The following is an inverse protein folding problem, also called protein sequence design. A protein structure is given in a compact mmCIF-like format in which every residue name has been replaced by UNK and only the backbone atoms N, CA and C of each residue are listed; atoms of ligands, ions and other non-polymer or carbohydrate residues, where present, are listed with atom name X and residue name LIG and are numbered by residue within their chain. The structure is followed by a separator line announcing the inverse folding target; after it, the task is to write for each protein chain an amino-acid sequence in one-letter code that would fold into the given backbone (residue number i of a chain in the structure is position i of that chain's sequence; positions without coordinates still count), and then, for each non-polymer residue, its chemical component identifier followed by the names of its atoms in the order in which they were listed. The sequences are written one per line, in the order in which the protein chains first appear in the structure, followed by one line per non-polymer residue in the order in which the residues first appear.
data_IF_588617842823
#
_entry.id   IF_588617842823
#
_cell.length_a   1.000
_cell.length_b   1.000
_cell.length_c   1.000
_cell.angle_alpha   90.00
_cell.angle_beta   90.00
_cell.angle_gamma   90.00
#
_symmetry.space_group_name_H-M   'P 1'
#
loop_
_entity.id
_entity.type
_entity.pdbx_description
1 polymer ?
#
# COMPACT_ATOMS: atom_id res chain seq x y z
N UNK A 1 22.48 -17.64 1.16
CA UNK A 1 23.38 -16.43 1.10
C UNK A 1 23.28 -14.95 0.06
N UNK A 2 22.31 -15.87 -1.11
CA UNK A 2 22.45 -15.10 -2.49
C UNK A 2 21.67 -13.88 -2.49
N UNK A 3 20.34 -13.55 -1.73
CA UNK A 3 19.23 -12.47 -1.58
C UNK A 3 20.05 -11.39 -0.79
N UNK A 4 20.52 -10.93 -0.23
CA UNK A 4 21.40 -10.06 0.52
C UNK A 4 22.30 -9.30 -0.42
N UNK A 5 23.13 -10.40 -0.86
CA UNK A 5 23.85 -9.35 -2.06
C UNK A 5 23.47 -8.96 -3.10
N UNK A 6 22.14 -9.67 -3.32
CA UNK A 6 21.41 -8.49 -4.84
C UNK A 6 20.49 -7.76 -4.08
N UNK A 7 19.93 -7.48 -3.16
CA UNK A 7 19.36 -6.60 -2.43
C UNK A 7 20.12 -5.45 -2.60
N UNK A 8 21.96 -5.41 -2.20
CA UNK A 8 22.53 -4.26 -1.32
C UNK A 8 22.77 -4.12 -3.21
N UNK A 9 23.17 -4.92 -3.73
CA UNK A 9 23.21 -4.46 -5.58
C UNK A 9 22.28 -3.61 -6.03
N UNK A 10 21.17 -4.05 -5.90
CA UNK A 10 19.96 -3.46 -5.98
C UNK A 10 20.30 -2.22 -5.43
N UNK A 11 19.73 -1.90 -4.14
CA UNK A 11 19.66 -0.23 -3.58
C UNK A 11 20.66 0.27 -3.59
N UNK A 12 21.98 -0.09 -4.35
CA UNK A 12 23.80 0.34 -4.69
C UNK A 12 23.28 1.45 -6.08
N UNK A 13 22.78 0.21 -6.82
CA UNK A 13 22.86 0.98 -8.74
C UNK A 13 21.13 1.62 -8.59
N UNK A 14 20.41 1.80 -7.52
CA UNK A 14 19.95 2.71 -7.91
C UNK A 14 19.84 4.30 -7.96
N UNK A 15 19.60 4.49 -9.04
CA UNK A 15 19.87 6.21 -9.15
C UNK A 15 19.81 7.64 -8.16
N UNK A 16 18.41 7.02 -7.77
CA UNK A 16 17.74 7.85 -6.65
C UNK A 16 17.96 7.42 -4.92
N UNK A 17 18.83 7.96 -4.19
CA UNK A 17 18.59 7.30 -3.01
C UNK A 17 17.77 6.99 -2.31
N UNK A 18 17.21 5.94 -2.20
CA UNK A 18 15.88 5.74 -1.95
C UNK A 18 16.14 5.23 -0.61
N UNK A 19 15.76 4.64 0.85
CA UNK A 19 16.17 4.16 2.03
C UNK A 19 15.36 2.53 1.53
N UNK A 20 15.93 1.62 2.84
CA UNK A 20 16.13 0.64 2.84
C UNK A 20 16.14 -0.35 4.02
N UNK A 21 16.23 -1.49 3.80
CA UNK A 21 16.52 -2.00 4.98
C UNK A 21 18.15 -2.62 5.34
N UNK A 22 18.47 -2.23 6.56
CA UNK A 22 19.99 -2.48 6.57
C UNK A 22 20.02 -3.48 7.44
N UNK A 23 20.36 -4.80 6.23
CA UNK A 23 20.74 -6.01 6.72
C UNK A 23 21.85 -5.97 7.04
N UNK A 24 22.73 -5.48 7.26
CA UNK A 24 24.19 -5.73 7.68
C UNK A 24 24.33 -4.81 9.14
N UNK A 25 23.52 -4.18 9.70
CA UNK A 25 23.30 -3.64 10.62
C UNK A 25 22.13 -4.90 11.43
N UNK A 26 20.71 -4.50 10.60
CA UNK A 26 19.89 -5.72 11.95
C UNK A 26 20.34 -7.24 11.99
N UNK A 27 21.60 -7.69 10.85
CA UNK A 27 22.00 -9.01 11.39
C UNK A 27 23.40 -9.07 12.21
N UNK A 28 23.94 -7.58 12.15
CA UNK A 28 24.77 -7.65 13.71
C UNK A 28 23.84 -7.54 15.05
N UNK A 29 22.76 -6.93 14.70
CA UNK A 29 21.76 -6.94 16.65
C UNK A 29 21.65 -8.22 16.64
N UNK A 30 21.08 -9.60 15.68
CA UNK A 30 20.46 -10.59 16.06
C UNK A 30 22.18 -11.47 16.04
N UNK A 31 23.36 -11.09 16.18
CA UNK A 31 24.60 -12.05 16.40
C UNK A 31 24.76 -11.15 17.74
N UNK A 32 24.33 -10.43 18.03
CA UNK A 32 24.68 -9.36 19.22
C UNK A 32 23.99 -10.47 20.56
N UNK A 33 22.56 -10.52 19.95
CA UNK A 33 21.82 -11.09 21.45
C UNK A 33 21.87 -12.37 21.36
N UNK A 34 22.50 -13.19 20.14
CA UNK A 34 22.96 -14.51 20.31
C UNK A 34 24.11 -14.90 21.06
N UNK A 35 25.18 -13.70 21.40
CA UNK A 35 26.54 -13.52 22.29
C UNK A 35 25.68 -13.64 23.68
N UNK A 36 24.96 -12.32 23.71
CA UNK A 36 24.77 -12.28 24.68
C UNK A 36 24.01 -13.11 26.15
N UNK A 37 23.08 -14.14 24.94
CA UNK A 37 22.50 -15.10 25.82
C UNK A 37 23.30 -16.21 26.16
N UNK A 38 24.44 -16.60 24.72
CA UNK A 38 25.49 -17.39 25.00
C UNK A 38 26.25 -17.08 26.93
N UNK A 39 26.58 -15.84 26.68
CA UNK A 39 27.03 -15.28 28.10
C UNK A 39 26.54 -15.31 29.03
N UNK A 40 25.31 -15.27 29.05
CA UNK A 40 24.64 -15.42 30.59
C UNK A 40 24.46 -17.38 31.10
N UNK A 41 24.41 -17.77 29.85
CA UNK A 41 24.41 -18.95 30.61
C UNK A 41 25.84 -19.80 31.32
N UNK A 42 26.68 -19.15 30.40
CA UNK A 42 28.43 -19.28 31.13
C UNK A 42 28.86 -18.73 32.50
N UNK A 43 27.60 -18.21 33.10
CA UNK A 43 27.23 -17.56 34.53
C UNK A 43 26.05 -18.43 35.04
N UNK A 44 24.91 -19.11 34.88
CA UNK A 44 24.67 -19.39 35.30
C UNK A 44 24.57 -20.96 35.67
N UNK A 45 25.28 -21.40 34.79
CA UNK A 45 25.11 -23.18 35.15
C UNK A 45 24.68 -24.02 34.95
N UNK A 46 23.27 -23.82 34.11
CA UNK A 46 22.09 -24.27 34.11
C UNK A 46 22.45 -25.31 32.54
N UNK A 47 22.27 -26.33 32.91
CA UNK A 47 22.07 -27.82 31.59
C UNK A 47 20.52 -27.77 31.41
N UNK A 48 20.06 -26.59 30.62
CA UNK A 48 18.76 -27.46 30.07
C UNK A 48 18.68 -27.11 28.67
N UNK A 49 17.68 -27.66 27.94
CA UNK A 49 17.81 -27.79 26.39
C UNK A 49 17.34 -27.10 25.48
N UNK A 50 17.93 -26.58 24.79
CA UNK A 50 17.58 -25.73 23.42
C UNK A 50 17.77 -23.98 23.92
N UNK A 51 18.40 -23.23 22.44
CA UNK A 51 18.21 -21.82 22.72
C UNK A 51 16.91 -21.28 22.74
N UNK A 52 16.50 -20.65 23.59
CA UNK A 52 14.96 -19.44 23.50
C UNK A 52 15.55 -18.12 24.02
N UNK A 53 15.18 -17.32 23.43
CA UNK A 53 15.67 -16.06 23.79
C UNK A 53 14.53 -15.76 24.62
N UNK A 54 14.92 -15.26 25.79
CA UNK A 54 13.79 -14.64 27.05
C UNK A 54 12.51 -14.06 25.86
N UNK A 55 10.93 -14.23 26.11
CA UNK A 55 9.76 -13.34 25.10
C UNK A 55 10.25 -12.07 25.48
N UNK A 56 10.74 -11.40 26.54
CA UNK A 56 11.11 -10.21 26.33
C UNK A 56 12.52 -9.65 26.38
N UNK A 57 13.33 -9.46 25.35
CA UNK A 57 14.75 -9.54 25.43
C UNK A 57 15.39 -8.05 25.07
N UNK A 58 15.63 -7.56 26.30
CA UNK A 58 16.28 -5.90 26.47
C UNK A 58 17.01 -5.53 24.44
N UNK A 59 17.78 -6.67 24.28
CA UNK A 59 18.36 -5.98 23.02
C UNK A 59 17.49 -6.53 21.55
N UNK A 60 16.75 -7.21 21.83
CA UNK A 60 15.84 -7.96 20.75
C UNK A 60 14.60 -6.61 20.17
N UNK A 61 13.84 -6.27 21.76
CA UNK A 61 12.73 -5.30 22.06
C UNK A 61 13.56 -3.62 22.05
N UNK A 62 14.61 -3.80 22.62
CA UNK A 62 14.99 -2.04 22.68
C UNK A 62 16.00 -2.08 21.29
N UNK A 63 16.14 -2.98 20.23
CA UNK A 63 16.87 -2.34 19.22
C UNK A 63 16.70 -3.04 18.01
N UNK A 64 16.10 -4.03 18.19
CA UNK A 64 16.16 -4.72 16.67
C UNK A 64 14.59 -4.38 16.03
N UNK A 65 13.74 -4.65 16.66
CA UNK A 65 12.17 -4.15 16.12
C UNK A 65 12.09 -2.76 16.51
N UNK A 66 12.79 -1.51 17.21
CA UNK A 66 12.61 -0.37 16.74
C UNK A 66 13.34 0.25 15.42
N UNK A 67 14.98 -0.50 15.25
CA UNK A 67 15.44 -0.33 14.42
C UNK A 67 14.55 -0.31 12.86
N UNK A 68 13.96 -1.21 13.14
CA UNK A 68 13.51 -2.22 11.90
C UNK A 68 12.31 -1.47 11.62
N UNK A 69 11.25 -1.35 12.65
CA UNK A 69 10.03 -0.48 12.60
C UNK A 69 10.36 0.75 11.82
N UNK A 70 11.70 1.56 11.61
CA UNK A 70 12.04 3.04 11.33
C UNK A 70 12.65 2.39 9.99
N UNK A 71 13.44 1.95 9.48
CA UNK A 71 14.03 1.39 8.36
C UNK A 71 12.49 1.17 7.22
N UNK A 72 11.14 0.71 8.05
CA UNK A 72 9.96 0.44 7.32
C UNK A 72 9.41 1.77 7.23
N UNK A 73 9.16 2.63 8.14
CA UNK A 73 8.49 3.45 7.84
C UNK A 73 8.99 4.38 6.87
N UNK A 74 10.53 4.85 7.06
CA UNK A 74 11.46 5.22 5.81
C UNK A 74 11.12 4.77 4.76
N UNK A 75 11.20 3.58 4.30
CA UNK A 75 10.63 2.79 3.14
C UNK A 75 9.21 3.20 2.55
N UNK A 76 8.17 2.96 3.52
CA UNK A 76 7.14 3.29 2.89
C UNK A 76 7.28 4.69 2.64
N UNK A 77 7.20 5.18 3.48
CA UNK A 77 6.99 6.89 3.39
C UNK A 77 8.02 7.49 1.84
N UNK A 78 8.84 7.32 1.60
CA UNK A 78 9.70 7.52 0.36
C UNK A 78 8.89 6.96 -0.76
N UNK A 79 8.17 5.74 -0.36
CA UNK A 79 7.49 4.63 -1.55
C UNK A 79 6.32 5.55 -1.94
N UNK A 80 5.59 5.94 -0.67
CA UNK A 80 4.42 6.74 -1.19
C UNK A 80 4.68 8.66 -1.49
N UNK A 81 5.25 9.13 -1.00
CA UNK A 81 5.42 10.17 -1.74
C UNK A 81 6.24 10.40 -2.99
N UNK A 82 6.57 9.24 -3.42
CA UNK A 82 7.42 9.03 -5.07
C UNK A 82 5.91 8.71 -5.94
N UNK A 83 5.51 7.56 -5.28
CA UNK A 83 4.01 7.14 -6.56
C UNK A 83 3.02 8.02 -6.49
N UNK A 84 2.76 9.27 -5.53
CA UNK A 84 1.85 9.84 -5.24
C UNK A 84 2.26 10.75 -6.25
N UNK A 85 3.58 11.51 -6.37
CA UNK A 85 4.12 12.56 -7.18
C UNK A 85 3.96 11.93 -8.47
N UNK A 86 4.48 11.14 -8.78
CA UNK A 86 4.32 10.02 -10.26
C UNK A 86 3.10 10.19 -10.81
N UNK A 87 2.17 9.65 -9.91
CA UNK A 87 0.81 9.70 -10.64
C UNK A 87 -0.08 10.93 -10.68
N UNK A 88 0.34 11.95 -9.41
CA UNK A 88 -0.21 13.18 -10.00
C UNK A 88 0.50 14.15 -11.19
N UNK A 89 1.32 13.69 -11.54
CA UNK A 89 2.11 14.04 -12.38
C UNK A 89 1.85 13.15 -14.43
N UNK A 90 1.23 12.30 -14.07
CA UNK A 90 0.47 11.38 -14.80
C UNK A 90 -0.88 11.74 -15.16
N UNK A 91 -1.80 11.82 -14.15
CA UNK A 91 -3.32 12.60 -13.90
C UNK A 91 -3.41 13.64 -14.65
N UNK A 92 -2.56 14.66 -14.36
CA UNK A 92 -2.45 16.49 -14.59
C UNK A 92 -3.34 16.54 -15.60
N UNK A 93 -4.50 17.15 -15.71
CA UNK A 93 -4.93 17.43 -17.16
C UNK A 93 -5.51 19.41 -17.27
N UNK A 94 -5.82 19.72 -18.35
CA UNK A 94 -5.53 21.11 -18.53
C UNK A 94 -4.69 22.30 -18.24
N UNK A 95 -4.30 23.26 -17.80
CA UNK A 95 -3.36 24.13 -17.18
C UNK A 95 -2.29 23.42 -16.31
N UNK A 96 -2.79 22.95 -15.63
CA UNK A 96 -2.10 21.75 -14.73
C UNK A 96 -1.29 21.22 -15.75
N UNK A 97 -1.22 20.08 -16.53
CA UNK A 97 -0.82 19.39 -17.44
C UNK A 97 0.16 20.61 -18.27
N UNK A 98 0.14 21.86 -18.53
CA UNK A 98 0.71 22.81 -19.28
C UNK A 98 1.71 23.16 -18.06
N UNK A 99 1.34 23.64 -17.15
CA UNK A 99 2.30 24.05 -15.77
C UNK A 99 3.04 22.88 -15.60
N UNK A 100 3.17 21.56 -16.00
CA UNK A 100 4.07 20.26 -14.93
C UNK A 100 4.53 20.02 -16.55
N UNK A 101 4.05 20.20 -17.65
CA UNK A 101 4.73 20.39 -19.35
C UNK A 101 6.08 21.20 -19.08
N UNK A 102 5.86 21.81 -19.00
CA UNK A 102 6.71 23.04 -18.63
C UNK A 102 7.86 22.77 -17.49
N UNK A 103 7.75 21.83 -16.71
CA UNK A 103 8.86 21.62 -15.77
C UNK A 103 9.31 20.17 -16.50
N UNK A 104 8.65 19.78 -16.81
CA UNK A 104 8.73 17.93 -17.43
C UNK A 104 10.10 18.05 -18.43
N UNK A 105 9.54 19.52 -19.59
CA UNK A 105 10.60 19.75 -20.71
C UNK A 105 11.90 19.50 -20.24
N UNK A 106 12.10 19.95 -19.01
CA UNK A 106 13.74 19.30 -18.19
C UNK A 106 14.17 18.26 -17.61
N UNK A 107 13.52 17.34 -17.55
CA UNK A 107 13.11 15.91 -17.20
C UNK A 107 12.70 14.63 -17.96
N UNK A 108 12.63 14.73 -19.18
CA UNK A 108 12.27 13.55 -20.12
C UNK A 108 10.81 13.01 -20.42
N UNK A 109 10.76 12.11 -21.47
CA UNK A 109 9.30 11.64 -22.02
C UNK A 109 8.31 11.23 -21.40
N UNK A 110 7.31 10.76 -21.56
CA UNK A 110 6.44 9.85 -21.22
C UNK A 110 7.04 8.22 -20.79
N UNK A 111 8.08 8.00 -21.28
CA UNK A 111 8.29 6.82 -21.55
C UNK A 111 9.73 6.84 -20.08
N UNK A 112 10.06 8.02 -19.27
CA UNK A 112 10.30 7.94 -18.29
C UNK A 112 9.70 7.67 -16.93
N UNK A 113 8.30 8.31 -17.06
CA UNK A 113 7.28 7.99 -16.21
C UNK A 113 6.67 6.33 -16.05
N UNK A 114 7.09 6.27 -17.08
CA UNK A 114 6.62 4.48 -17.25
C UNK A 114 7.74 3.76 -16.86
N UNK A 115 8.85 4.03 -17.07
CA UNK A 115 10.44 3.28 -15.90
C UNK A 115 9.83 3.61 -14.35
N UNK A 116 10.05 5.09 -14.36
CA UNK A 116 9.90 5.19 -13.03
C UNK A 116 8.66 4.65 -12.45
N UNK A 117 7.92 4.36 -12.57
CA UNK A 117 6.82 3.22 -12.06
C UNK A 117 6.78 1.88 -12.04
N UNK A 118 7.85 1.44 -12.59
CA UNK A 118 8.26 -0.17 -12.58
C UNK A 118 9.38 -0.29 -11.78
N UNK A 119 10.21 0.49 -11.28
CA UNK A 119 11.18 1.09 -10.74
C UNK A 119 10.65 1.40 -9.10
N UNK A 120 9.71 1.72 -8.90
CA UNK A 120 8.91 2.04 -7.72
C UNK A 120 7.97 0.77 -7.56
N UNK A 121 7.64 -0.02 -8.28
CA UNK A 121 6.66 -1.41 -7.81
C UNK A 121 8.18 -2.46 -7.92
N UNK A 122 9.15 -1.98 -8.44
CA UNK A 122 10.20 -2.83 -8.17
C UNK A 122 10.81 -2.71 -7.00
N UNK A 123 10.94 -1.71 -6.10
CA UNK A 123 11.67 -1.38 -4.95
C UNK A 123 10.11 -1.72 -4.05
N UNK A 124 9.14 -1.74 -4.19
CA UNK A 124 8.62 -2.02 -2.73
C UNK A 124 8.60 -3.39 -3.01
N UNK A 125 8.33 -3.86 -3.95
CA UNK A 125 8.43 -5.72 -3.67
C UNK A 125 9.65 -6.59 -3.19
N UNK A 126 11.29 -5.68 -3.77
CA UNK A 126 12.53 -5.78 -2.85
C UNK A 126 12.49 -5.66 -1.43
N UNK A 127 12.11 -4.81 -1.72
CA UNK A 127 11.63 -4.27 0.56
C UNK A 127 10.72 -5.10 1.12
N UNK A 128 9.32 -5.72 0.60
CA UNK A 128 8.58 -6.41 1.10
C UNK A 128 9.21 -7.80 1.54
N UNK A 129 9.92 -8.31 0.10
CA UNK A 129 10.78 -9.51 0.62
C UNK A 129 11.73 -9.61 1.50
N UNK A 130 12.42 -8.18 1.55
CA UNK A 130 13.72 -8.02 2.32
C UNK A 130 13.35 -7.91 3.95
N UNK A 131 11.87 -7.27 4.23
CA UNK A 131 11.39 -7.19 5.51
C UNK A 131 10.83 -8.35 6.09
N UNK A 132 10.46 -9.74 4.82
CA UNK A 132 9.60 -10.97 5.15
C UNK A 132 10.96 -11.68 5.67
N UNK A 133 11.73 -11.55 4.70
CA UNK A 133 13.24 -12.60 4.86
C UNK A 133 14.07 -12.12 6.21
N UNK A 134 13.76 -10.92 6.87
CA UNK A 134 14.76 -10.55 7.98
C UNK A 134 13.74 -10.89 9.25
N UNK A 135 12.61 -11.33 9.18
CA UNK A 135 11.77 -11.58 10.08
C UNK A 135 11.39 -13.12 10.38
N UNK A 136 11.35 -13.32 9.56
CA UNK A 136 11.84 -14.85 9.05
C UNK A 136 12.96 -14.97 9.74
N UNK A 137 14.07 -14.73 9.73
CA UNK A 137 15.57 -15.20 10.24
C UNK A 137 15.69 -14.61 11.42
N UNK A 138 14.73 -13.84 12.47
CA UNK A 138 14.46 -13.38 13.36
C UNK A 138 13.99 -14.60 14.33
N UNK A 139 12.73 -15.20 13.83
CA UNK A 139 12.03 -16.46 14.53
C UNK A 139 13.13 -17.67 14.45
N UNK A 140 13.73 -17.59 12.87
CA UNK A 140 14.73 -19.01 13.24
C UNK A 140 15.65 -18.84 13.57
N UNK A 141 16.39 -17.70 14.40
CA UNK A 141 17.60 -17.45 15.41
C UNK A 141 17.13 -17.72 17.05
N UNK A 142 15.79 -16.85 16.94
CA UNK A 142 15.53 -17.04 18.40
C UNK A 142 14.30 -18.03 18.90
N UNK A 143 13.68 -18.86 17.92
CA UNK A 143 12.83 -20.15 17.87
C UNK A 143 11.39 -19.50 18.48
N UNK A 144 11.08 -18.69 18.01
CA UNK A 144 10.22 -17.44 18.40
C UNK A 144 9.10 -17.48 16.85
N UNK A 145 8.01 -16.96 17.39
CA UNK A 145 6.86 -16.37 16.24
C UNK A 145 6.96 -14.57 16.76
N UNK A 146 7.33 -13.91 17.34
CA UNK A 146 7.64 -12.58 17.42
C UNK A 146 8.04 -11.87 16.42
N UNK A 147 8.57 -12.53 15.27
CA UNK A 147 9.15 -11.69 14.08
C UNK A 147 7.90 -11.41 13.17
N UNK A 148 6.98 -12.89 13.42
CA UNK A 148 5.40 -13.00 13.08
C UNK A 148 4.27 -12.15 13.28
N UNK A 149 4.62 -12.19 14.76
CA UNK A 149 3.46 -10.84 15.54
C UNK A 149 3.77 -9.64 14.80
N UNK A 150 5.14 -9.06 15.22
CA UNK A 150 5.28 -7.97 14.72
C UNK A 150 5.01 -7.37 13.36
N UNK A 151 5.18 -8.38 12.12
CA UNK A 151 4.54 -8.35 11.04
C UNK A 151 3.42 -7.99 11.21
N UNK A 152 2.31 -8.75 11.86
CA UNK A 152 0.96 -8.52 11.80
C UNK A 152 1.01 -7.44 12.62
N UNK A 153 0.98 -6.95 13.66
CA UNK A 153 1.60 -5.09 13.86
C UNK A 153 2.03 -4.52 12.89
N UNK A 154 2.76 -4.42 12.54
CA UNK A 154 2.96 -3.49 11.29
C UNK A 154 1.92 -3.17 9.99
N UNK A 155 1.26 -4.38 9.81
CA UNK A 155 0.10 -4.18 9.29
C UNK A 155 -1.04 -3.18 9.34
N UNK A 156 -1.05 -3.57 11.08
CA UNK A 156 -2.22 -2.40 11.99
C UNK A 156 -1.36 -0.76 11.81
N UNK A 157 -0.50 -1.12 11.97
CA UNK A 157 0.50 0.41 11.75
C UNK A 157 0.43 1.20 10.46
N UNK A 158 0.27 0.17 9.60
CA UNK A 158 0.16 1.02 8.18
C UNK A 158 1.60 1.26 7.34
N UNK A 159 2.38 0.46 8.30
CA UNK A 159 3.80 -0.19 7.86
C UNK A 159 4.26 -0.81 7.08
N UNK A 160 3.43 -2.05 6.30
CA UNK A 160 3.39 -2.87 5.49
C UNK A 160 3.11 -1.99 3.61
N UNK A 161 4.69 -2.05 3.10
CA UNK A 161 4.68 -1.29 1.91
C UNK A 161 3.53 -1.92 0.83
N UNK A 162 3.26 -3.36 1.38
CA UNK A 162 2.36 -4.29 0.07
C UNK A 162 0.91 -3.63 0.33
N UNK A 163 0.39 -3.23 1.21
CA UNK A 163 -0.45 -2.47 1.39
C UNK A 163 -1.23 -1.31 1.31
N UNK A 164 0.10 -0.46 0.95
CA UNK A 164 -0.10 0.97 0.54
C UNK A 164 -1.23 1.22 -0.62
N UNK A 165 -2.01 1.88 -0.60
CA UNK A 165 -3.04 2.33 -2.00
C UNK A 165 -1.76 2.92 -2.85
N UNK A 166 -0.92 3.27 -2.94
CA UNK A 166 -0.04 3.77 -4.02
C UNK A 166 0.67 2.42 -4.83
N UNK A 167 0.78 1.69 -4.11
CA UNK A 167 1.09 0.45 -4.82
C UNK A 167 -0.56 -0.70 -5.95
N UNK A 168 -1.53 -0.04 -4.86
CA UNK A 168 -2.40 -0.48 -6.07
C UNK A 168 -2.59 0.40 -6.93
N UNK A 169 -2.81 1.79 -7.16
CA UNK A 169 -2.85 2.63 -7.63
C UNK A 169 -1.57 2.68 -9.29
N UNK A 170 0.11 2.67 -8.32
CA UNK A 170 0.55 2.02 -9.56
C UNK A 170 0.48 0.19 -10.48
N UNK A 171 0.02 -0.15 -9.77
CA UNK A 171 -0.23 -2.01 -10.33
C UNK A 171 -1.40 -1.24 -11.41
N UNK A 172 -2.26 -0.43 -10.84
CA UNK A 172 -3.55 -0.61 -12.25
C UNK A 172 -2.89 0.47 -13.49
N UNK A 173 -2.23 1.49 -12.70
CA UNK A 173 -1.56 2.48 -13.73
C UNK A 173 -0.56 1.44 -14.85
N UNK A 174 -0.19 0.67 -14.49
CA UNK A 174 0.87 0.05 -15.31
C UNK A 174 0.18 -0.94 -15.98
N UNK A 175 -1.22 -1.27 -15.73
CA UNK A 175 -2.53 -2.02 -16.56
C UNK A 175 -2.77 -1.15 -17.50
N UNK A 176 -3.10 -0.21 -17.33
CA UNK A 176 -3.95 0.90 -17.81
C UNK A 176 -2.85 1.41 -19.21
N UNK A 177 -1.56 1.55 -19.04
CA UNK A 177 -0.35 1.78 -19.93
C UNK A 177 -0.44 0.75 -20.54
N UNK A 178 -0.34 -0.52 -20.37
CA UNK A 178 0.38 -1.89 -21.59
C UNK A 178 -1.02 -2.08 -22.52
N UNK A 179 -2.47 -1.56 -21.97
CA UNK A 179 -3.70 -1.97 -22.84
C UNK A 179 -3.04 -0.72 -24.02
N UNK A 180 -2.87 0.18 -23.81
CA UNK A 180 -2.80 1.46 -24.67
C UNK A 180 -1.93 1.62 -25.79
N UNK A 181 -0.79 0.76 -25.72
CA UNK A 181 0.29 0.45 -26.63
C UNK A 181 0.19 -0.72 -27.67
N UNK A 182 -1.29 -1.24 -28.33
CA UNK A 182 -1.33 -1.98 -29.73
C UNK A 182 0.28 -1.50 -30.61
N UNK A 183 0.80 -1.95 -30.65
CA UNK A 183 1.77 -1.91 -31.80
C UNK A 183 3.37 -0.95 -31.75
N UNK A 184 4.08 -0.76 -30.78
CA UNK A 184 5.10 -0.71 -30.43
C UNK A 184 6.11 -1.64 -29.21
N UNK A 185 7.11 -1.99 -29.96
CA UNK A 185 8.28 -3.31 -28.92
C UNK A 185 8.05 -2.96 -27.58
N UNK A 186 7.31 -3.70 -26.53
CA UNK A 186 7.08 -3.37 -25.33
C UNK A 186 8.47 -2.82 -24.49
N UNK A 187 8.98 -2.18 -23.61
CA UNK A 187 10.03 -2.43 -23.16
C UNK A 187 9.88 -3.46 -22.24
N UNK A 188 10.53 -4.60 -22.35
CA UNK A 188 10.18 -5.96 -21.00
C UNK A 188 10.78 -5.19 -20.12
N UNK A 189 10.23 -4.61 -18.98
CA UNK A 189 10.49 -4.57 -17.79
C UNK A 189 10.21 -5.95 -16.59
N UNK A 190 11.04 -6.10 -16.07
CA UNK A 190 11.33 -7.08 -15.09
C UNK A 190 9.79 -7.84 -14.55
N UNK A 191 8.50 -7.14 -14.88
CA UNK A 191 6.82 -6.70 -14.02
C UNK A 191 6.05 -6.98 -15.41
N UNK A 192 5.92 -8.18 -16.20
CA UNK A 192 5.37 -8.23 -16.90
C UNK A 192 3.83 -9.15 -16.87
N UNK A 193 3.45 -9.10 -15.42
CA UNK A 193 2.46 -10.16 -14.74
C UNK A 193 1.71 -9.60 -13.64
N UNK A 194 1.51 -7.79 -13.86
CA UNK A 194 0.35 -7.40 -12.92
C UNK A 194 -1.11 -7.30 -14.19
N UNK A 195 -1.78 -8.02 -13.53
CA UNK A 195 -3.19 -8.26 -14.26
C UNK A 195 -4.92 -8.57 -13.41
N UNK A 196 -5.33 -7.48 -14.08
CA UNK A 196 -6.94 -7.65 -13.52
C UNK A 196 -7.72 -9.34 -14.34
N UNK A 197 -8.13 -9.89 -13.21
CA UNK A 197 -8.76 -11.08 -13.06
C UNK A 197 -10.05 -11.20 -12.88
N UNK A 198 -10.69 -11.57 -13.31
CA UNK A 198 -12.42 -12.17 -12.88
C UNK A 198 -12.69 -13.79 -12.59
N UNK A 199 -13.18 -14.14 -10.86
CA UNK A 199 -13.40 -15.34 -10.91
C UNK A 199 -14.78 -14.87 -10.82
N UNK A 200 -15.75 -15.59 -11.34
CA UNK A 200 -16.72 -15.10 -12.10
C UNK A 200 -17.28 -13.58 -11.96
N UNK A 201 -17.94 -13.30 -10.57
CA UNK A 201 -17.88 -11.46 -10.90
C UNK A 201 -17.21 -10.26 -9.72
N UNK A 202 -16.46 -11.35 -9.12
CA UNK A 202 -15.51 -11.10 -8.34
C UNK A 202 -13.74 -10.65 -9.02
N UNK A 203 -13.79 -8.75 -9.27
CA UNK A 203 -12.35 -8.61 -9.96
C UNK A 203 -11.21 -8.85 -8.76
N UNK A 204 -10.34 -9.23 -8.65
CA UNK A 204 -8.97 -9.16 -7.99
C UNK A 204 -7.97 -8.98 -8.81
N UNK A 205 -6.87 -7.72 -8.18
CA UNK A 205 -5.87 -7.61 -9.14
C UNK A 205 -4.89 -8.38 -8.50
N UNK A 206 -4.02 -8.63 -9.48
CA UNK A 206 -3.22 -9.97 -9.43
C UNK A 206 -1.51 -8.88 -9.42
N UNK A 207 -0.33 -9.48 -9.15
CA UNK A 207 0.62 -9.10 -9.56
C UNK A 207 1.69 -10.32 -8.72
N UNK A 208 2.59 -11.02 -9.43
CA UNK A 208 3.46 -11.86 -9.63
C UNK A 208 5.07 -11.33 -9.24
N UNK A 209 5.41 -12.06 -8.37
CA UNK A 209 6.65 -11.37 -7.92
C UNK A 209 7.91 -12.13 -7.49
N UNK A 210 8.83 -11.72 -8.01
CA UNK A 210 10.38 -12.75 -7.44
C UNK A 210 9.91 -13.05 -6.21
N UNK A 211 10.72 -14.92 -6.74
CA UNK A 211 10.55 -15.44 -5.70
C UNK A 211 9.33 -16.25 -4.99
N UNK A 212 8.00 -16.23 -6.28
CA UNK A 212 6.76 -16.94 -6.21
C UNK A 212 6.32 -16.48 -5.18
N UNK A 213 5.80 -15.05 -4.74
CA UNK A 213 5.05 -14.39 -3.96
C UNK A 213 4.02 -13.34 -4.90
N UNK A 214 2.86 -14.04 -4.71
CA UNK A 214 1.51 -13.34 -5.19
C UNK A 214 0.70 -11.86 -4.69
N UNK A 215 0.49 -11.07 -5.01
CA UNK A 215 0.01 -10.25 -4.32
C UNK A 215 -1.44 -10.25 -4.97
N UNK A 216 -2.47 -10.22 -4.01
CA UNK A 216 -3.34 -10.20 -4.71
C UNK A 216 -4.35 -9.36 -4.24
N UNK A 217 -5.01 -8.41 -4.94
CA UNK A 217 -6.08 -7.57 -4.01
C UNK A 217 -7.45 -7.52 -4.76
N UNK A 218 -8.27 -8.25 -3.89
CA UNK A 218 -9.62 -7.84 -4.11
C UNK A 218 -10.42 -6.61 -3.99
N UNK A 219 -11.28 -6.82 -5.19
CA UNK A 219 -11.57 -5.42 -5.62
C UNK A 219 -13.01 -5.30 -5.22
N UNK A 220 -13.80 -6.48 -4.44
CA UNK A 220 -14.87 -6.53 -4.02
C UNK A 220 -15.30 -5.11 -3.00
N UNK A 221 -15.82 -4.29 -2.78
CA UNK A 221 -16.38 -3.71 -1.77
C UNK A 221 -17.22 -4.14 -1.02
N UNK A 222 -16.87 -4.04 0.81
CA UNK A 222 -17.23 -5.08 1.76
C UNK A 222 -18.33 -4.61 2.14
N UNK A 223 -18.91 -3.74 1.95
CA UNK A 223 -20.48 -2.76 2.38
C UNK A 223 -21.07 -3.54 0.96
N UNK A 224 -20.96 -3.06 -0.15
CA UNK A 224 -22.10 -3.84 -1.03
C UNK A 224 -22.05 -4.51 -1.75
N UNK A 225 -20.96 -5.72 -1.65
CA UNK A 225 -20.32 -6.91 -1.83
C UNK A 225 -20.55 -6.66 -3.59
N UNK A 226 -20.54 -5.47 -4.14
CA UNK A 226 -20.43 -6.04 -5.20
C UNK A 226 -18.84 -5.12 -5.79
N UNK A 227 -18.40 -5.29 -7.34
CA UNK A 227 -16.89 -4.07 -7.55
C UNK A 227 -16.86 -2.84 -7.16
N UNK A 228 -16.06 -2.58 -6.55
CA UNK A 228 -16.10 -1.39 -6.23
C UNK A 228 -16.00 -0.37 -7.11
N UNK A 229 -16.88 0.85 -6.56
CA UNK A 229 -17.17 1.80 -7.82
C UNK A 229 -16.61 3.14 -7.24
N UNK A 230 -16.28 3.89 -8.00
CA UNK A 230 -15.43 5.27 -7.49
C UNK A 230 -14.42 4.38 -6.68
N UNK A 231 -13.46 4.04 -6.19
CA UNK A 231 -12.70 3.14 -5.01
C UNK A 231 -12.25 4.28 -4.55
N UNK A 232 -12.30 4.12 -3.21
CA UNK A 232 -11.55 4.72 -1.99
C UNK A 232 -10.93 3.96 -1.14
N UNK A 233 -9.29 4.55 -0.93
CA UNK A 233 -8.86 3.46 0.51
C UNK A 233 -8.85 4.25 1.65
N UNK A 234 -9.40 3.70 2.53
CA UNK A 234 -8.72 4.83 4.08
C UNK A 234 -7.30 4.18 4.22
N UNK A 235 -7.21 5.56 5.20
CA UNK A 235 -5.77 5.29 5.54
C UNK A 235 -5.06 3.76 6.18
N UNK A 236 -5.89 3.52 6.84
CA UNK A 236 -5.59 1.61 7.10
C UNK A 236 -5.57 0.89 5.66
N UNK A 237 -5.78 1.37 4.61
CA UNK A 237 -5.72 0.41 3.57
C UNK A 237 -6.67 0.18 3.07
N UNK A 238 -7.75 -0.50 3.33
CA UNK A 238 -8.93 -0.90 3.12
C UNK A 238 -9.53 0.05 2.31
N UNK A 239 -9.90 -0.78 1.25
CA UNK A 239 -10.50 -0.28 -0.01
C UNK A 239 -11.86 -0.46 -0.13
N UNK A 240 -12.98 0.48 0.21
CA UNK A 240 -14.27 0.33 -0.28
C UNK A 240 -14.93 1.51 -1.20
N UNK A 241 -16.38 1.23 -2.03
CA UNK A 241 -16.69 2.70 -3.16
C UNK A 241 -16.97 3.69 -2.07
N UNK A 242 -16.76 5.00 -2.83
CA UNK A 242 -16.79 6.37 -2.55
C UNK A 242 -18.06 6.17 -1.29
N UNK A 243 -19.25 6.48 -1.68
CA UNK A 243 -20.78 6.26 -1.55
C UNK A 243 -20.62 5.63 0.13
N UNK A 244 -20.13 3.96 -0.41
CA UNK A 244 -19.99 3.21 0.89
C UNK A 244 -19.55 3.88 2.26
N UNK A 245 -18.17 4.51 1.93
CA UNK A 245 -17.31 4.87 2.62
C UNK A 245 -18.14 6.19 3.50
N UNK A 246 -18.45 6.96 2.47
CA UNK A 246 -19.47 7.78 3.29
C UNK A 246 -20.49 7.74 3.96
N UNK A 247 -21.62 6.88 4.00
CA UNK A 247 -22.34 5.97 4.64
C UNK A 247 -21.45 5.44 6.06
N UNK A 248 -20.55 4.55 5.74
CA UNK A 248 -19.96 4.20 7.16
C UNK A 248 -19.61 4.93 8.00
N UNK A 249 -18.87 6.21 7.60
CA UNK A 249 -18.56 7.45 7.79
C UNK A 249 -19.37 8.09 8.70
N UNK A 250 -20.83 8.08 8.12
CA UNK A 250 -22.09 8.53 8.77
C UNK A 250 -22.08 10.24 8.19
N UNK A 251 -22.11 10.19 7.12
CA UNK A 251 -21.18 11.81 6.40
C UNK A 251 -21.87 11.66 5.10
N UNK A 252 -22.22 13.12 4.30
CA UNK A 252 -23.16 13.17 3.20
C UNK A 252 -21.84 12.81 1.57
N UNK A 253 -21.78 13.07 0.37
CA UNK A 253 -20.95 12.86 -0.46
C UNK A 253 -20.42 14.43 -0.64
N UNK A 254 -21.46 15.49 -0.11
CA UNK A 254 -21.35 16.66 0.17
C UNK A 254 -20.35 17.34 0.91
N UNK A 255 -20.18 17.15 2.50
CA UNK A 255 -19.40 17.01 3.48
C UNK A 255 -18.00 16.64 2.89
N UNK A 256 -17.69 15.07 2.19
CA UNK A 256 -16.71 14.58 1.95
C UNK A 256 -16.00 14.01 3.25
N UNK A 257 -15.34 12.63 2.95
CA UNK A 257 -15.10 11.68 3.94
C UNK A 257 -14.00 12.71 4.98
N UNK A 258 -13.12 13.86 4.79
CA UNK A 258 -12.48 14.27 5.47
C UNK A 258 -13.90 14.95 6.57
N UNK A 259 -15.21 15.15 6.49
CA UNK A 259 -16.24 15.66 7.77
C UNK A 259 -16.63 14.66 8.47
N UNK A 260 -15.50 12.86 8.08
CA UNK A 260 -16.25 12.27 9.79
C UNK A 260 -15.26 12.52 10.55
N UNK A 261 -16.55 11.76 11.84
CA UNK A 261 -15.94 12.26 13.24
C UNK A 261 -14.61 10.81 13.34
N UNK A 262 -13.47 11.60 13.99
CA UNK A 262 -12.25 10.98 14.25
C UNK A 262 -12.93 9.23 15.39
N UNK A 263 -13.91 9.43 15.05
CA UNK A 263 -14.27 7.91 15.91
C UNK A 263 -15.03 7.23 15.62
N UNK A 264 -15.19 7.48 14.08
CA UNK A 264 -15.58 6.72 12.82
C UNK A 264 -14.81 5.64 12.42
N UNK A 265 -15.07 4.33 12.76
CA UNK A 265 -14.65 3.06 12.48
C UNK A 265 -14.61 2.59 10.76
N UNK A 266 -13.45 1.83 10.45
CA UNK A 266 -13.21 1.22 9.11
C UNK A 266 -14.12 0.12 9.72
N UNK A 267 -14.92 -0.24 8.64
CA UNK A 267 -15.98 -1.68 9.04
C UNK A 267 -15.33 -2.84 8.81
N UNK A 268 -13.53 -2.65 8.38
CA UNK A 268 -13.32 -4.07 8.40
C UNK A 268 -11.99 -4.34 9.60
N UNK A 269 -11.40 -3.43 9.60
CA UNK A 269 -10.50 -3.57 10.58
C UNK A 269 -10.72 -2.74 12.34
N UNK A 270 -12.29 -1.91 11.97
CA UNK A 270 -12.43 -1.33 13.46
C UNK A 270 -11.27 -0.23 13.77
N UNK A 271 -10.39 -0.04 13.10
CA UNK A 271 -9.39 1.54 13.35
C UNK A 271 -10.10 2.72 13.01
N UNK A 272 -10.10 3.61 13.90
CA UNK A 272 -10.68 4.75 14.07
C UNK A 272 -10.10 5.93 13.49
N UNK A 273 -10.31 6.71 13.27
CA UNK A 273 -9.61 8.00 12.30
C UNK A 273 -9.36 7.76 10.96
N UNK A 274 -9.77 7.29 10.39
CA UNK A 274 -9.37 5.80 9.23
C UNK A 274 -10.04 6.89 7.78
N UNK A 275 -10.51 7.68 7.91
CA UNK A 275 -11.73 8.53 6.76
C UNK A 275 -10.93 10.00 6.61
N UNK A 276 -10.03 10.70 7.32
CA UNK A 276 -10.05 12.10 7.22
C UNK A 276 -8.76 12.04 6.35
N UNK A 277 -7.91 11.00 5.83
CA UNK A 277 -6.77 10.84 5.03
C UNK A 277 -7.40 9.69 4.16
N UNK A 278 -8.69 10.11 3.49
CA UNK A 278 -8.62 8.57 2.24
C UNK A 278 -8.25 9.32 0.80
N UNK A 279 -7.73 8.47 0.19
CA UNK A 279 -7.39 8.80 -0.87
C UNK A 279 -8.27 8.17 -1.76
N UNK A 280 -8.25 8.64 -2.77
CA UNK A 280 -9.05 8.04 -4.38
C UNK A 280 -8.36 7.73 -5.10
N UNK A 281 -8.66 6.59 -5.64
CA UNK A 281 -7.91 5.52 -6.65
C UNK A 281 -8.13 5.55 -7.90
N UNK A 282 -7.88 6.58 -8.58
CA UNK A 282 -8.18 7.14 -9.69
C UNK A 282 -7.76 6.13 -10.74
N UNK A 283 -6.26 5.77 -10.99
CA UNK A 283 -5.64 4.93 -12.16
C UNK A 283 -6.83 3.34 -11.94
N UNK A 284 -6.73 3.29 -10.68
CA UNK A 284 -8.08 1.51 -10.74
C UNK A 284 -9.42 1.69 -10.74
N UNK A 285 -10.01 3.54 -11.10
CA UNK A 285 -11.39 3.50 -11.11
C UNK A 285 -11.38 3.59 -12.63
N UNK A 286 -10.27 3.99 -13.62
CA UNK A 286 -10.03 3.96 -14.86
C UNK A 286 -10.08 2.62 -15.25
N UNK A 287 -8.72 1.55 -14.56
CA UNK A 287 -8.71 0.32 -14.65
C UNK A 287 -10.49 -0.34 -15.13
N UNK A 288 -11.25 -0.20 -14.40
CA UNK A 288 -11.98 -1.17 -13.89
C UNK A 288 -13.26 -0.67 -14.67
N UNK A 289 -13.34 0.48 -14.78
CA UNK A 289 -14.23 1.35 -16.25
C UNK A 289 -13.98 0.91 -17.44
N UNK A 290 -12.78 0.17 -17.72
CA UNK A 290 -12.26 -0.03 -19.14
C UNK A 290 -12.71 -1.69 -19.04
N UNK A 291 -12.41 -2.38 -17.74
CA UNK A 291 -12.40 -3.80 -17.85
C UNK A 291 -13.90 -4.24 -17.92
N UNK A 292 -14.99 -3.67 -16.98
CA UNK A 292 -16.45 -3.80 -16.55
C UNK A 292 -17.40 -3.03 -17.40
N UNK A 293 -17.49 -2.33 -19.05
CA UNK A 293 -18.25 -1.63 -19.06
C UNK A 293 -19.63 -1.22 -18.87
N UNK A 294 -20.12 -2.73 -19.24
CA UNK A 294 -21.83 -2.35 -19.00
C UNK A 294 -22.27 -2.22 -17.49
N UNK A 295 -21.39 -3.18 -16.13
CA UNK A 295 -22.24 -2.98 -15.25
C UNK A 295 -21.30 -1.44 -14.93
N UNK A 296 -20.05 -0.68 -15.31
CA UNK A 296 -19.80 0.12 -14.96
C UNK A 296 -20.91 1.11 -15.29
N UNK A 297 -21.21 1.23 -16.68
CA UNK A 297 -22.80 2.53 -17.06
C UNK A 297 -24.22 2.32 -16.17
N UNK A 298 -24.41 1.12 -15.80
CA UNK A 298 -25.35 0.84 -15.09
C UNK A 298 -25.07 1.42 -13.85
N UNK A 299 -24.16 0.76 -12.85
CA UNK A 299 -23.75 1.56 -11.82
C UNK A 299 -23.59 3.20 -11.46
N UNK A 300 -23.21 3.86 -12.66
CA UNK A 300 -23.08 5.13 -12.55
C UNK A 300 -24.59 5.90 -12.77
N UNK A 301 -25.59 5.14 -13.76
CA UNK A 301 -26.67 5.57 -13.64
C UNK A 301 -27.35 5.64 -12.45
N UNK A 302 -27.24 4.74 -11.66
CA UNK A 302 -27.91 4.44 -10.40
C UNK A 302 -27.25 5.25 -9.50
N UNK A 303 -26.35 5.81 -9.17
CA UNK A 303 -25.49 6.29 -7.87
C UNK A 303 -25.88 7.20 -8.66
N UNK A 304 -25.43 7.88 -10.01
CA UNK A 304 -25.81 9.58 -10.20
C UNK A 304 -27.41 9.66 -9.73
N UNK A 305 -28.15 9.22 -9.90
CA UNK A 305 -29.44 9.13 -9.43
C UNK A 305 -29.29 9.62 -7.61
N UNK A 306 -28.95 8.57 -7.08
CA UNK A 306 -28.54 8.34 -5.60
C UNK A 306 -27.47 9.87 -5.09
N UNK A 307 -26.68 10.01 -5.98
CA UNK A 307 -25.99 11.44 -5.17
C UNK A 307 -26.94 12.54 -5.66
N UNK A 308 -27.32 12.76 -7.11
CA UNK A 308 -28.32 13.76 -6.42
C UNK A 308 -29.08 13.67 -5.55
N UNK A 309 -30.07 12.75 -5.27
CA UNK A 309 -31.09 12.88 -3.77
C UNK A 309 -29.99 13.30 -2.89
N UNK A 310 -29.19 12.57 -2.51
CA UNK A 310 -28.05 13.06 -1.70
C UNK A 310 -27.83 14.89 -1.38
N UNK A 311 -27.61 14.93 -2.57
CA UNK A 311 -27.55 17.17 -2.43
C UNK A 311 -28.49 17.30 -2.05
N UNK A 312 -29.50 17.11 -2.90
CA UNK A 312 -30.50 17.90 -2.77
C UNK A 312 -31.41 17.68 -0.89
N UNK A 313 -30.92 16.46 -0.44
CA UNK A 313 -31.77 16.09 1.32
C UNK A 313 -30.72 17.44 2.19
N UNK A 314 -29.60 17.28 1.52
CA UNK A 314 -28.13 17.77 2.16
C UNK A 314 -28.51 19.23 2.33
N UNK A 315 -28.35 20.00 1.05
CA UNK A 315 -29.47 21.33 0.87
C UNK A 315 -30.87 21.69 1.28
N UNK A 316 -31.46 20.68 1.46
CA UNK A 316 -33.09 21.02 1.91
C UNK A 316 -32.66 21.15 3.51
N UNK A 317 -31.62 20.41 4.20
CA UNK A 317 -31.72 20.27 5.77
C UNK A 317 -30.91 22.23 6.22
N UNK A 318 -29.93 22.11 5.14
CA UNK A 318 -29.07 23.12 5.46
C UNK A 318 -30.21 24.59 5.84
N UNK A 319 -30.77 24.49 5.15
CA UNK A 319 -31.94 25.67 4.38
C UNK A 319 -32.87 25.59 5.30
N UNK A 320 -33.48 24.53 5.64
CA UNK A 320 -33.96 24.29 7.09
C UNK A 320 -33.79 25.14 8.68
N UNK A 321 -32.27 23.90 8.28
CA UNK A 321 -31.54 25.00 9.76
C UNK A 321 -30.97 26.70 9.65
N UNK A 322 -31.39 26.84 9.01
CA UNK A 322 -31.13 28.24 8.34
C UNK A 322 -32.43 29.28 8.82
N UNK A 323 -33.39 28.40 8.33
CA UNK A 323 -34.88 29.56 8.41
C UNK A 323 -35.71 28.98 9.95
N UNK A 324 -34.52 28.35 10.62
CA UNK A 324 -35.14 27.91 11.84
C UNK A 324 -36.64 27.08 12.16
N UNK A 325 -36.67 26.28 11.02
CA UNK A 325 -37.76 25.48 11.12
C UNK A 325 -37.44 24.08 11.67
#
# INVERSE_FOLDING_TARGET
MKFCKTYQEYMQNQDKQFPGVGFKKLKKILKRCRRDVQSQKQRDGAAAPLSRCPDHCPVCDGTFFPSLLKEMSEVVGSFNERAQKLLELHLASGLRKYFIWFKSKLRGSHLALIEEGNDLVTYAMINATAIRKILKKYDKVHYSKQGQAFRLQAQSMHIEILKSPWLCELMAFHINLRESKDGTTAVKGFFDECSLKFDGSKPTLSCSLFDSIRLDIDLTCPICLDTVFDPVSLTCGHIFCYMCACSAASVTIVDDLKAADRKAKCPLCREEGVYEGAIHLEELNLLLSRSCKEYWVQRTQRERVERMKQVKEHWDSQCRAFSGI
#
